data_IF_461449255699
#
_entry.id   IF_461449255699
#
_cell.length_a   1.000
_cell.length_b   1.000
_cell.length_c   1.000
_cell.angle_alpha   90.00
_cell.angle_beta   90.00
_cell.angle_gamma   90.00
#
_symmetry.space_group_name_H-M   'P 1'
#
loop_
_entity.id
_entity.type
_entity.pdbx_description
1 polymer ?
#
# COMPACT_ATOMS: atom_id res chain seq x y z
N UNK A 1 -35.57 28.90 -1.38
CA UNK A 1 -34.92 27.41 -1.49
C UNK A 1 -34.05 27.05 0.13
N UNK A 2 -34.90 27.07 1.17
CA UNK A 2 -34.46 27.07 1.96
C UNK A 2 -33.36 25.79 2.16
N UNK A 3 -31.90 25.91 2.52
CA UNK A 3 -31.09 24.90 2.99
C UNK A 3 -31.80 24.32 4.91
N UNK A 4 -31.95 22.88 4.20
CA UNK A 4 -32.41 21.82 5.53
C UNK A 4 -31.51 21.63 6.81
N UNK A 5 -32.10 21.63 7.77
CA UNK A 5 -31.34 21.66 9.12
C UNK A 5 -30.68 20.14 9.27
N UNK A 6 -29.57 20.05 9.79
CA UNK A 6 -28.51 19.06 10.24
C UNK A 6 -29.37 18.04 11.45
N UNK A 7 -29.40 16.94 11.21
CA UNK A 7 -30.24 15.94 12.74
C UNK A 7 -29.21 15.92 14.29
N UNK A 8 -28.95 16.69 14.79
CA UNK A 8 -28.52 16.93 16.00
C UNK A 8 -28.09 15.22 16.79
N UNK A 9 -27.00 14.91 17.26
CA UNK A 9 -26.17 14.59 17.92
C UNK A 9 -27.23 14.23 19.30
N UNK A 10 -27.84 13.30 19.35
CA UNK A 10 -28.29 12.45 20.48
C UNK A 10 -27.06 12.12 21.72
N UNK A 11 -27.49 12.59 22.98
CA UNK A 11 -26.19 12.72 24.01
C UNK A 11 -27.47 11.24 24.30
N UNK A 12 -25.98 10.36 24.61
CA UNK A 12 -25.93 9.49 25.63
C UNK A 12 -24.83 9.22 26.11
N UNK A 13 -24.88 9.68 27.69
CA UNK A 13 -24.51 9.56 28.91
C UNK A 13 -24.72 8.93 29.93
N UNK A 14 -24.33 7.36 30.41
CA UNK A 14 -24.49 7.09 31.49
C UNK A 14 -25.10 5.59 31.33
N UNK A 15 -23.58 4.55 31.76
CA UNK A 15 -23.25 3.80 32.16
C UNK A 15 -22.10 3.65 33.53
N UNK A 16 -22.64 3.62 34.82
CA UNK A 16 -21.59 3.50 35.94
C UNK A 16 -20.85 2.14 35.67
N UNK A 17 -19.27 2.48 35.49
CA UNK A 17 -18.94 0.94 35.98
C UNK A 17 -18.73 0.65 38.13
N UNK A 18 -19.85 0.26 38.29
CA UNK A 18 -19.39 -0.06 39.60
C UNK A 18 -17.94 -1.18 39.76
N UNK A 19 -17.29 -0.43 40.63
CA UNK A 19 -15.88 -1.26 40.96
C UNK A 19 -16.19 -2.19 42.32
N UNK A 20 -16.26 -3.39 42.21
CA UNK A 20 -15.93 -4.34 43.38
C UNK A 20 -14.78 -5.24 43.30
N UNK A 21 -13.87 -5.13 44.20
CA UNK A 21 -13.14 -5.91 44.50
C UNK A 21 -13.67 -6.67 45.83
N UNK A 22 -13.57 -8.01 45.85
CA UNK A 22 -13.19 -8.65 47.03
C UNK A 22 -12.86 -9.88 47.00
N UNK A 23 -11.83 -9.97 47.90
CA UNK A 23 -10.67 -11.36 47.97
C UNK A 23 -11.34 -12.46 48.98
N UNK A 24 -11.37 -13.83 47.76
CA UNK A 24 -10.86 -14.61 48.81
C UNK A 24 -12.25 -15.41 49.10
N UNK A 25 -12.07 -16.38 48.80
CA UNK A 25 -11.90 -18.56 49.58
C UNK A 25 -11.76 -19.76 48.89
N UNK A 26 -10.63 -20.00 49.64
CA UNK A 26 -10.09 -21.43 49.55
C UNK A 26 -11.21 -22.39 49.80
N UNK A 27 -11.46 -23.70 48.99
CA UNK A 27 -11.75 -24.89 49.71
C UNK A 27 -12.49 -25.59 48.49
N UNK A 28 -12.51 -26.92 47.44
CA UNK A 28 -11.42 -28.31 47.68
C UNK A 28 -12.29 -29.24 47.47
N UNK A 29 -11.41 -29.76 46.70
CA UNK A 29 -11.66 -31.33 46.03
C UNK A 29 -12.60 -31.81 45.22
N UNK A 30 -12.44 -32.82 44.01
CA UNK A 30 -13.08 -33.52 43.44
C UNK A 30 -12.15 -33.93 41.86
N UNK A 31 -11.36 -34.77 42.08
CA UNK A 31 -10.32 -35.37 41.03
C UNK A 31 -11.48 -36.37 40.03
N UNK A 32 -11.09 -36.21 38.89
CA UNK A 32 -11.38 -36.74 38.05
C UNK A 32 -10.53 -36.40 36.91
N UNK A 33 -9.44 -37.38 36.54
CA UNK A 33 -8.66 -37.66 35.44
C UNK A 33 -9.15 -38.40 34.63
N UNK A 34 -8.98 -37.34 32.87
CA UNK A 34 -8.41 -38.58 31.78
C UNK A 34 -8.12 -36.84 30.70
N UNK A 35 -6.99 -37.63 30.20
CA UNK A 35 -5.82 -36.76 28.53
C UNK A 35 -6.37 -35.92 27.59
N UNK A 36 -6.79 -34.85 27.66
CA UNK A 36 -6.73 -33.94 26.77
C UNK A 36 -6.25 -32.71 26.95
N UNK A 37 -4.80 -32.62 26.67
CA UNK A 37 -4.11 -31.73 26.76
C UNK A 37 -3.83 -30.92 25.74
N UNK A 38 -4.47 -30.04 25.00
CA UNK A 38 -3.15 -29.03 24.31
C UNK A 38 -3.99 -28.50 22.78
N UNK A 39 -4.07 -28.12 21.85
CA UNK A 39 -3.94 -27.22 20.78
C UNK A 39 -4.89 -25.53 21.08
N UNK A 40 -4.67 -25.15 22.01
CA UNK A 40 -5.95 -24.26 22.16
C UNK A 40 -5.47 -22.96 22.76
N UNK A 41 -4.48 -22.41 23.02
CA UNK A 41 -3.51 -21.38 23.73
C UNK A 41 -1.84 -21.15 23.86
N UNK A 42 -1.96 -21.25 22.78
CA UNK A 42 -0.41 -21.06 22.38
C UNK A 42 -0.32 -20.31 21.22
N UNK A 43 -0.53 -18.94 21.24
CA UNK A 43 0.38 -17.71 20.97
C UNK A 43 0.35 -16.59 21.25
N UNK A 44 -0.75 -16.19 22.42
CA UNK A 44 -0.91 -14.93 23.39
C UNK A 44 0.49 -15.19 24.30
N UNK A 45 1.10 -16.04 24.83
CA UNK A 45 1.78 -16.17 26.64
C UNK A 45 3.16 -16.47 26.58
N UNK A 46 4.00 -16.71 25.06
CA UNK A 46 5.23 -16.58 24.73
C UNK A 46 5.67 -15.10 24.60
N UNK A 47 5.45 -14.19 23.97
CA UNK A 47 5.72 -12.78 24.40
C UNK A 47 6.01 -12.49 25.35
N UNK A 48 5.32 -12.55 26.25
CA UNK A 48 5.39 -11.90 27.88
C UNK A 48 6.63 -12.31 28.83
N UNK A 49 6.64 -13.98 28.49
CA UNK A 49 8.00 -14.55 28.83
C UNK A 49 9.69 -14.04 28.53
N UNK A 50 9.55 -13.87 27.06
CA UNK A 50 10.75 -13.22 25.89
C UNK A 50 10.90 -11.51 26.89
N UNK A 51 10.22 -11.24 27.15
CA UNK A 51 10.02 -9.38 27.78
C UNK A 51 10.80 -9.77 29.15
N UNK A 52 10.20 -10.38 30.28
CA UNK A 52 10.48 -10.99 31.64
C UNK A 52 12.30 -11.37 31.85
N UNK A 53 11.91 -12.29 30.77
CA UNK A 53 13.49 -13.19 30.69
C UNK A 53 14.74 -11.86 30.11
N UNK A 54 14.14 -11.27 29.35
CA UNK A 54 15.08 -10.00 29.27
C UNK A 54 15.54 -9.07 29.86
N UNK A 55 14.56 -8.84 30.73
CA UNK A 55 14.77 -7.87 31.82
C UNK A 55 15.69 -8.53 33.15
N UNK A 56 15.90 -9.93 33.13
CA UNK A 56 16.28 -9.97 34.66
C UNK A 56 17.88 -10.81 34.18
N UNK A 57 18.49 -10.56 33.29
CA UNK A 57 19.88 -10.59 32.77
C UNK A 57 20.90 -9.17 33.24
N UNK A 58 19.51 -8.40 33.72
CA UNK A 58 20.53 -7.00 33.99
C UNK A 58 20.57 -6.50 35.22
N UNK A 59 21.04 -7.72 36.41
CA UNK A 59 21.67 -7.44 37.16
C UNK A 59 23.45 -7.77 36.81
N UNK A 60 24.54 -7.37 37.50
CA UNK A 60 25.65 -7.37 37.89
C UNK A 60 26.87 -8.08 36.18
N UNK A 61 27.24 -6.46 35.92
CA UNK A 61 29.04 -5.99 35.68
C UNK A 61 29.23 -4.95 35.57
N UNK A 62 29.57 -4.38 36.06
CA UNK A 62 30.06 -2.75 35.84
C UNK A 62 31.03 -2.36 34.62
N UNK A 63 30.35 -1.25 34.44
CA UNK A 63 31.22 -0.27 33.12
C UNK A 63 30.49 -0.34 31.33
N UNK A 64 29.94 0.24 30.76
CA UNK A 64 30.38 0.64 29.49
C UNK A 64 29.16 -0.31 28.88
N UNK A 65 27.60 -0.91 28.72
CA UNK A 65 27.15 -1.16 27.37
C UNK A 65 25.83 -0.13 27.02
N UNK A 66 25.79 0.98 27.04
CA UNK A 66 25.65 2.16 26.00
C UNK A 66 24.94 1.82 24.67
N UNK A 67 24.13 1.56 23.59
CA UNK A 67 23.85 1.61 22.07
C UNK A 67 23.22 -0.06 21.93
N UNK A 68 22.09 -0.35 21.94
CA UNK A 68 21.60 -1.32 20.94
C UNK A 68 19.96 -1.77 21.44
N UNK A 69 19.70 -1.33 22.42
CA UNK A 69 18.03 -1.56 22.59
C UNK A 69 17.04 -1.09 21.82
N UNK A 70 17.25 0.18 21.73
CA UNK A 70 16.45 0.80 20.53
C UNK A 70 15.62 0.66 19.67
N UNK A 71 16.48 0.19 18.82
CA UNK A 71 16.25 -0.37 17.53
C UNK A 71 15.40 -1.63 17.47
N UNK A 72 15.62 -2.52 18.41
CA UNK A 72 14.23 -3.75 18.64
C UNK A 72 13.23 -3.41 19.02
N UNK A 73 13.00 -3.04 19.89
CA UNK A 73 11.84 -2.21 20.49
C UNK A 73 10.83 -1.18 19.44
N UNK A 74 11.79 -0.10 18.88
CA UNK A 74 11.14 -0.02 17.47
C UNK A 74 10.40 -0.33 16.62
N UNK A 75 11.27 -1.62 15.97
CA UNK A 75 11.20 -2.54 15.45
C UNK A 75 9.51 -3.61 15.35
N UNK A 76 9.54 -3.75 16.83
CA UNK A 76 8.21 -4.41 17.33
C UNK A 76 7.10 -3.33 17.35
N UNK A 77 7.02 -2.21 18.12
CA UNK A 77 6.21 -1.10 18.58
C UNK A 77 5.79 -0.76 16.49
N UNK A 78 6.70 -0.72 15.80
CA UNK A 78 6.32 -0.23 14.05
C UNK A 78 5.23 -1.61 13.72
N UNK A 79 5.22 -2.65 14.06
CA UNK A 79 5.46 -3.83 13.21
C UNK A 79 3.45 -4.36 14.24
N UNK A 80 3.16 -3.98 15.55
CA UNK A 80 2.19 -4.06 16.57
C UNK A 80 1.32 -2.70 15.90
N UNK A 81 2.38 -1.39 15.88
CA UNK A 81 1.37 -0.33 14.96
C UNK A 81 0.64 -0.13 13.80
N UNK A 82 1.43 -1.56 12.43
CA UNK A 82 1.13 -1.99 11.22
C UNK A 82 -0.06 -2.70 11.27
N UNK A 83 -0.44 -3.57 12.09
CA UNK A 83 -0.86 -4.28 12.89
C UNK A 83 -2.17 -3.14 13.32
N UNK A 84 -2.36 -2.74 14.37
CA UNK A 84 -3.20 -2.10 14.40
C UNK A 84 -4.19 -0.75 13.82
N UNK A 85 -3.29 -0.34 12.66
CA UNK A 85 -3.45 0.70 11.45
C UNK A 85 -4.29 -0.31 10.58
N UNK A 86 -3.92 -1.46 9.52
CA UNK A 86 -4.23 -1.68 9.07
C UNK A 86 -5.37 -2.37 9.22
N UNK A 87 -5.72 -2.57 11.08
CA UNK A 87 -7.18 -3.28 11.33
C UNK A 87 -7.85 -2.09 11.85
N UNK A 88 -7.53 -0.85 12.18
CA UNK A 88 -8.35 0.40 12.43
C UNK A 88 -9.72 1.16 11.25
N UNK A 89 -9.27 0.50 10.13
CA UNK A 89 -10.71 1.07 9.56
C UNK A 89 -11.88 0.23 9.13
N UNK A 90 -11.51 -1.22 9.57
CA UNK A 90 -12.64 -1.94 9.37
C UNK A 90 -13.80 -1.47 10.09
N UNK A 91 -14.11 -0.94 11.55
CA UNK A 91 -15.28 -0.84 11.79
C UNK A 91 -16.80 -0.62 11.18
N UNK A 92 -16.20 -0.09 10.37
CA UNK A 92 -17.93 0.54 9.03
C UNK A 92 -17.91 -0.60 7.77
N UNK A 93 -17.48 -1.72 7.98
CA UNK A 93 -17.56 -2.74 7.00
C UNK A 93 -18.32 -4.40 7.28
N UNK A 94 -18.97 -4.66 6.72
CA UNK A 94 -19.12 -6.13 7.05
C UNK A 94 -18.21 -7.20 6.31
N UNK A 95 -17.59 -7.41 7.28
CA UNK A 95 -16.71 -8.37 6.28
C UNK A 95 -16.61 -9.61 6.49
N UNK A 96 -17.87 -10.01 6.34
CA UNK A 96 -18.64 -11.57 6.67
C UNK A 96 -19.41 -11.86 4.98
N UNK A 97 -18.85 -13.04 4.44
CA UNK A 97 -19.29 -12.99 2.98
C UNK A 97 -18.28 -12.43 2.13
N UNK A 98 -17.42 -11.63 2.26
CA UNK A 98 -16.83 -10.94 1.33
C UNK A 98 -15.84 -11.62 0.76
N UNK A 99 -15.52 -11.97 -0.30
CA UNK A 99 -14.23 -12.65 -0.60
C UNK A 99 -12.63 -11.72 -0.71
N UNK A 100 -12.17 -12.39 -0.84
CA UNK A 100 -10.64 -11.73 -0.41
C UNK A 100 -9.42 -11.84 -1.56
N UNK A 101 -9.28 -10.96 -2.23
CA UNK A 101 -8.52 -11.26 -3.45
C UNK A 101 -6.93 -10.82 -3.47
N UNK A 102 -6.01 -11.33 -3.80
CA UNK A 102 -5.20 -10.85 -3.18
C UNK A 102 -4.05 -9.93 -4.63
N UNK A 103 -3.83 -9.22 -4.23
CA UNK A 103 -2.89 -8.42 -6.23
C UNK A 103 -1.34 -8.52 -5.95
N UNK A 104 -0.63 -9.11 -6.67
CA UNK A 104 0.66 -8.70 -6.58
C UNK A 104 0.97 -7.67 -7.70
N UNK A 105 1.88 -6.28 -6.81
CA UNK A 105 2.02 -5.21 -7.89
C UNK A 105 3.62 -4.99 -8.70
N UNK A 106 4.19 -6.12 -8.29
CA UNK A 106 5.57 -6.71 -8.96
C UNK A 106 5.37 -6.57 -10.24
N UNK A 107 6.47 -5.77 -10.98
CA UNK A 107 6.64 -5.39 -12.53
C UNK A 107 5.32 -4.99 -13.10
N UNK A 108 4.07 -5.29 -12.31
CA UNK A 108 3.01 -4.47 -13.25
C UNK A 108 3.09 -3.30 -13.38
N UNK A 109 2.25 -2.96 -14.44
CA UNK A 109 2.09 -1.53 -15.27
C UNK A 109 0.67 -0.87 -14.14
N UNK A 110 1.11 0.28 -13.43
CA UNK A 110 0.65 0.86 -12.02
C UNK A 110 -1.19 1.51 -12.64
N UNK A 111 -1.42 1.61 -14.15
CA UNK A 111 -2.71 1.91 -14.77
C UNK A 111 -3.27 0.49 -14.88
N UNK A 112 -2.82 -0.31 -15.69
CA UNK A 112 -3.41 -1.73 -15.97
C UNK A 112 -3.69 -2.53 -14.27
N UNK A 113 -2.62 -2.29 -13.05
CA UNK A 113 -2.94 -2.95 -12.20
C UNK A 113 -4.10 -1.93 -11.62
N UNK A 114 -4.37 -0.67 -11.59
CA UNK A 114 -5.61 0.09 -10.83
C UNK A 114 -6.71 -0.37 -11.57
N UNK A 115 -6.87 -0.60 -13.16
CA UNK A 115 -7.90 -1.26 -13.93
C UNK A 115 -8.39 -2.13 -13.18
N UNK A 116 -8.01 -3.19 -13.40
CA UNK A 116 -8.40 -4.47 -12.51
C UNK A 116 -8.83 -4.42 -10.96
N UNK A 117 -8.03 -3.28 -10.28
CA UNK A 117 -8.23 -3.23 -9.02
C UNK A 117 -9.77 -2.70 -8.85
N UNK A 118 -10.33 -1.84 -9.25
CA UNK A 118 -11.73 -0.94 -9.63
C UNK A 118 -12.56 -1.81 -10.01
N UNK A 119 -12.86 -2.87 -10.68
CA UNK A 119 -13.21 -3.71 -11.30
C UNK A 119 -14.08 -4.39 -10.41
N UNK A 120 -12.98 -4.80 -9.66
CA UNK A 120 -13.50 -6.20 -8.51
C UNK A 120 -13.59 -5.39 -7.02
N UNK A 121 -13.46 -4.46 -7.01
CA UNK A 121 -13.62 -3.17 -5.99
C UNK A 121 -15.29 -2.91 -6.45
N UNK A 122 -15.28 -2.65 -7.48
CA UNK A 122 -17.07 -2.65 -7.65
C UNK A 122 -17.79 -3.95 -7.63
N UNK A 123 -17.44 -5.16 -8.13
CA UNK A 123 -18.29 -6.44 -8.43
C UNK A 123 -18.84 -6.56 -9.53
N UNK A 124 -18.25 -5.52 -10.44
CA UNK A 124 -18.58 -5.93 -11.81
C UNK A 124 -17.74 -7.39 -12.45
N UNK A 125 -17.12 -7.67 -12.03
CA UNK A 125 -16.92 -9.60 -12.67
C UNK A 125 -17.55 -10.38 -11.95
N UNK A 126 -18.50 -10.26 -10.74
CA UNK A 126 -19.72 -10.76 -10.59
C UNK A 126 -20.84 -11.03 -11.77
N UNK A 127 -21.91 -11.93 -12.22
CA UNK A 127 -23.13 -11.71 -12.78
C UNK A 127 -23.77 -10.74 -11.56
N UNK A 128 -23.95 -11.01 -10.42
CA UNK A 128 -24.40 -10.31 -9.34
C UNK A 128 -24.58 -8.80 -9.09
N UNK A 129 -23.59 -8.28 -9.69
CA UNK A 129 -23.35 -6.48 -9.84
C UNK A 129 -24.27 -5.61 -10.17
N UNK A 130 -25.14 -5.41 -9.30
CA UNK A 130 -25.86 -4.03 -9.05
C UNK A 130 -25.59 -2.63 -8.78
N UNK A 131 -25.52 -1.88 -9.86
CA UNK A 131 -24.64 -0.47 -9.41
C UNK A 131 -25.23 0.45 -8.82
N UNK A 132 -26.29 0.48 -7.84
CA UNK A 132 -26.67 0.94 -6.78
C UNK A 132 -26.27 0.33 -5.27
N UNK A 133 -25.74 -1.13 -5.25
CA UNK A 133 -25.21 -1.80 -4.12
C UNK A 133 -23.75 -2.06 -4.03
N UNK A 134 -23.20 -2.18 -2.88
CA UNK A 134 -21.95 -2.30 -3.16
C UNK A 134 -21.42 -3.78 -2.75
N UNK A 135 -21.51 -4.74 -3.66
CA UNK A 135 -21.41 -6.17 -3.80
C UNK A 135 -19.78 -6.40 -4.20
N UNK A 136 -18.63 -5.26 -4.14
CA UNK A 136 -17.30 -6.07 -4.24
C UNK A 136 -16.40 -6.08 -3.45
N UNK A 137 -15.69 -7.50 -4.06
CA UNK A 137 -14.99 -7.88 -3.36
C UNK A 137 -13.26 -6.76 -2.69
N UNK A 138 -13.11 -7.82 -1.45
CA UNK A 138 -11.80 -7.03 -0.52
C UNK A 138 -10.75 -7.20 -1.36
N UNK A 139 -9.77 -5.93 -1.61
CA UNK A 139 -8.68 -6.23 -2.42
C UNK A 139 -7.49 -5.87 -1.67
N UNK A 140 -6.59 -6.80 -1.60
CA UNK A 140 -5.19 -6.48 -1.01
C UNK A 140 -4.14 -6.75 -2.16
N UNK A 141 -3.51 -4.86 -2.46
CA UNK A 141 -2.50 -5.19 -2.86
C UNK A 141 -1.02 -5.01 -1.91
N UNK A 142 -0.20 -6.05 -2.88
CA UNK A 142 1.30 -6.79 -2.24
C UNK A 142 1.98 -5.63 -3.13
N UNK A 143 3.71 -5.72 -2.37
CA UNK A 143 4.91 -4.82 -3.26
C UNK A 143 4.72 -3.81 -3.99
N UNK A 144 3.54 -2.74 -3.51
CA UNK A 144 3.93 -1.17 -4.24
C UNK A 144 4.36 -0.64 -4.37
N UNK A 145 6.15 -0.80 -3.31
CA UNK A 145 6.86 -0.23 -4.09
C UNK A 145 7.98 -0.82 -5.51
N UNK A 146 7.39 -1.97 -6.20
CA UNK A 146 7.69 -2.95 -7.29
C UNK A 146 6.66 -2.18 -8.76
N UNK A 147 5.78 -1.76 -8.40
CA UNK A 147 5.44 -1.22 -9.50
C UNK A 147 5.82 -0.49 -10.58
N UNK A 148 5.65 -1.01 -11.62
CA UNK A 148 6.33 -0.30 -13.06
C UNK A 148 5.60 0.71 -13.52
N UNK A 149 6.22 1.77 -14.05
CA UNK A 149 5.70 2.79 -14.63
C UNK A 149 6.79 3.12 -15.86
N UNK A 150 5.59 3.06 -17.05
CA UNK A 150 6.13 3.23 -18.94
C UNK A 150 6.75 4.62 -18.82
N UNK A 151 8.13 4.74 -19.62
CA UNK A 151 8.34 6.08 -20.10
C UNK A 151 9.27 6.94 -19.58
N UNK A 152 9.24 8.30 -19.62
CA UNK A 152 9.79 9.21 -18.45
C UNK A 152 8.88 9.20 -17.47
N UNK A 153 7.84 8.61 -17.02
CA UNK A 153 6.69 9.72 -16.42
C UNK A 153 6.77 9.92 -15.08
N UNK A 154 8.22 8.80 -14.78
CA UNK A 154 8.36 8.15 -13.39
C UNK A 154 8.73 10.49 -12.38
N UNK A 155 9.97 10.97 -13.88
CA UNK A 155 10.17 12.21 -13.49
C UNK A 155 8.74 13.22 -13.95
N UNK A 156 8.01 13.42 -15.13
CA UNK A 156 7.40 14.19 -15.50
C UNK A 156 5.80 13.50 -15.42
N UNK A 157 5.70 12.86 -14.59
CA UNK A 157 4.05 13.40 -13.79
C UNK A 157 4.18 13.49 -12.57
N UNK A 158 3.29 15.21 -12.26
CA UNK A 158 3.15 15.53 -11.18
C UNK A 158 2.15 15.36 -10.74
N UNK A 159 2.07 15.22 -9.45
CA UNK A 159 0.77 15.13 -8.46
C UNK A 159 0.91 16.80 -8.04
N UNK A 160 0.02 17.37 -8.35
CA UNK A 160 -1.02 18.58 -8.17
C UNK A 160 -2.06 18.58 -6.65
N UNK A 161 -1.90 19.99 -5.74
CA UNK A 161 -2.85 19.81 -5.17
C UNK A 161 -3.09 21.51 -4.36
N UNK A 162 -4.08 21.65 -4.34
CA UNK A 162 -4.23 23.06 -3.57
C UNK A 162 -4.25 23.04 -2.08
N UNK A 163 -4.05 23.89 -0.91
CA UNK A 163 -4.21 23.66 0.35
C UNK A 163 -5.32 24.58 0.40
N UNK A 164 -6.10 25.20 -0.37
CA UNK A 164 -7.24 25.52 0.31
C UNK A 164 -7.34 26.71 1.67
N UNK A 165 -6.19 27.22 1.81
CA UNK A 165 -6.17 27.84 3.44
C UNK A 165 -6.02 29.34 2.59
N UNK A 166 -7.23 29.75 3.19
CA UNK A 166 -8.33 31.21 3.27
C UNK A 166 -7.27 32.01 4.55
N UNK A 167 -6.64 33.05 4.46
CA UNK A 167 -6.48 34.20 5.25
C UNK A 167 -7.43 34.81 5.56
N UNK A 168 -8.38 34.32 6.85
CA UNK A 168 -9.37 35.48 7.10
C UNK A 168 -8.85 36.29 7.37
N UNK A 169 -9.92 37.75 6.96
CA UNK A 169 -9.44 39.15 7.06
C UNK A 169 -9.24 39.42 8.61
N UNK A 170 -9.44 38.81 9.59
CA UNK A 170 -9.82 38.89 11.17
C UNK A 170 -7.81 38.69 11.61
N UNK A 171 -6.93 38.49 10.75
CA UNK A 171 -5.88 38.56 11.37
C UNK A 171 -5.09 40.17 9.98
N UNK A 172 -5.45 40.73 9.58
CA UNK A 172 -5.28 42.10 9.29
C UNK A 172 -4.88 43.02 10.54
N UNK A 173 -4.12 43.16 11.29
CA UNK A 173 -3.84 44.37 11.89
C UNK A 173 -3.68 45.74 11.39
N UNK A 174 -4.11 46.25 10.29
CA UNK A 174 -4.33 47.73 9.81
C UNK A 174 -5.26 47.92 10.06
N UNK A 175 -6.06 48.02 11.25
CA UNK A 175 -7.17 49.57 11.33
C UNK A 175 -6.27 50.68 10.65
N UNK A 176 -6.50 51.56 9.61
CA UNK A 176 -6.38 52.90 9.07
C UNK A 176 -6.80 52.68 7.83
N UNK A 177 -7.88 53.31 7.61
CA UNK A 177 -8.92 54.42 6.56
C UNK A 177 -9.54 53.50 5.58
N UNK A 178 -10.66 53.51 5.21
CA UNK A 178 -12.38 53.02 4.78
C UNK A 178 -12.06 53.36 2.93
N UNK A 179 -11.15 53.12 2.59
CA UNK A 179 -10.98 52.54 1.09
C UNK A 179 -9.73 51.52 0.51
N UNK A 180 -10.90 50.37 0.38
CA UNK A 180 -10.07 49.09 -0.26
C UNK A 180 -9.63 48.12 0.28
N UNK A 181 -10.30 47.39 0.92
CA UNK A 181 -10.18 45.69 1.39
C UNK A 181 -10.43 45.07 -0.17
N UNK A 182 -10.31 45.04 -1.42
CA UNK A 182 -10.84 44.19 -2.27
C UNK A 182 -10.13 42.87 -3.11
N UNK A 183 -8.72 42.85 -1.90
CA UNK A 183 -7.95 42.01 -2.31
C UNK A 183 -7.41 40.93 -1.43
N UNK A 184 -7.91 40.44 -0.97
CA UNK A 184 -8.19 38.78 -0.71
C UNK A 184 -8.54 38.10 -1.84
N UNK A 185 -7.67 37.69 -2.53
CA UNK A 185 -8.44 36.71 -3.48
C UNK A 185 -6.82 35.98 -3.58
N UNK A 186 -6.80 34.78 -2.64
CA UNK A 186 -6.05 33.46 -3.10
C UNK A 186 -4.64 33.88 -4.04
N UNK A 187 -3.58 33.95 -3.50
CA UNK A 187 -2.38 33.85 -4.12
C UNK A 187 -1.59 32.93 -3.60
N UNK A 188 -0.81 32.02 -4.24
CA UNK A 188 0.46 31.04 -4.49
C UNK A 188 0.05 29.73 -4.44
N UNK A 189 -0.45 28.93 -3.31
CA UNK A 189 -1.05 27.69 -2.29
C UNK A 189 -0.52 26.41 -3.46
N UNK A 190 -0.22 26.70 -4.65
CA UNK A 190 0.09 25.01 -5.90
C UNK A 190 0.94 24.43 -4.94
N UNK A 191 0.81 22.94 -4.49
CA UNK A 191 1.73 22.14 -4.17
C UNK A 191 1.97 21.44 -5.28
N UNK A 192 3.19 21.05 -5.69
CA UNK A 192 3.76 20.24 -6.60
C UNK A 192 4.25 19.02 -6.02
N UNK A 193 4.79 18.00 -6.67
CA UNK A 193 5.55 16.70 -6.00
C UNK A 193 5.94 15.57 -7.19
N UNK A 194 6.55 15.30 -7.88
CA UNK A 194 6.75 14.63 -8.67
C UNK A 194 6.62 12.86 -8.69
N UNK A 195 6.39 12.03 -9.09
CA UNK A 195 5.94 11.06 -8.98
C UNK A 195 6.70 10.08 -8.51
N UNK A 196 8.17 10.59 -8.67
CA UNK A 196 9.50 9.90 -8.27
C UNK A 196 9.38 10.60 -6.58
N UNK A 197 9.38 11.36 -6.49
CA UNK A 197 9.42 11.81 -4.97
C UNK A 197 8.06 11.51 -4.47
N UNK A 198 6.90 11.16 -5.02
CA UNK A 198 5.85 10.47 -4.21
C UNK A 198 6.04 8.77 -4.39
N UNK A 199 6.84 8.32 -4.41
CA UNK A 199 7.34 7.10 -4.38
C UNK A 199 8.02 6.91 -3.44
N UNK A 200 8.96 7.57 -3.36
CA UNK A 200 9.87 7.56 -2.64
C UNK A 200 9.53 7.70 -1.00
N UNK A 201 8.24 8.82 -0.79
CA UNK A 201 8.02 9.37 0.44
C UNK A 201 6.87 8.18 0.74
N UNK A 202 5.44 7.79 -0.36
CA UNK A 202 4.69 6.71 0.20
C UNK A 202 4.13 6.27 -0.90
N UNK A 203 4.55 4.89 -1.59
CA UNK A 203 4.46 4.72 -3.02
C UNK A 203 2.82 3.89 -2.63
N UNK A 204 2.57 3.64 -1.49
CA UNK A 204 1.08 3.08 -1.48
C UNK A 204 0.23 4.20 -1.64
N UNK A 205 0.28 5.31 -2.02
CA UNK A 205 -0.70 6.45 -2.07
C UNK A 205 -0.47 6.73 -3.79
N UNK A 206 0.32 6.15 -4.37
CA UNK A 206 0.45 6.63 -5.93
C UNK A 206 -0.73 5.55 -6.34
N UNK A 207 -1.31 4.12 -6.13
CA UNK A 207 -1.63 3.46 -6.05
C UNK A 207 -3.42 3.50 -5.97
N UNK A 208 -3.15 3.89 -4.25
CA UNK A 208 -4.40 4.22 -4.18
C UNK A 208 -5.09 5.55 -4.79
N UNK A 209 -4.74 6.89 -5.12
CA UNK A 209 -4.99 7.69 -6.00
C UNK A 209 -5.41 7.40 -7.38
N UNK A 210 -4.57 6.35 -8.11
CA UNK A 210 -4.57 5.80 -9.38
C UNK A 210 -6.37 4.94 -9.24
N UNK A 211 -6.59 4.04 -8.05
CA UNK A 211 -7.49 3.62 -8.03
C UNK A 211 -9.03 4.34 -7.69
N UNK A 212 -8.94 5.18 -7.01
CA UNK A 212 -9.70 6.20 -6.23
C UNK A 212 -10.28 7.10 -7.60
N UNK A 213 -9.52 7.55 -8.40
CA UNK A 213 -9.59 8.37 -9.71
C UNK A 213 -10.32 7.35 -10.91
N UNK A 214 -10.62 6.34 -10.81
CA UNK A 214 -11.63 5.31 -11.81
C UNK A 214 -12.59 4.85 -11.26
N UNK A 215 -13.04 4.63 -9.73
CA UNK A 215 -13.88 4.51 -9.02
C UNK A 215 -14.96 5.84 -9.24
N UNK A 216 -16.12 5.36 -10.15
CA UNK A 216 -17.48 6.04 -9.86
C UNK A 216 -17.68 7.29 -8.93
N UNK A 217 -17.66 8.71 -9.01
CA UNK A 217 -18.13 9.99 -8.28
C UNK A 217 -19.00 9.79 -7.70
N UNK A 218 -19.55 8.68 -6.54
CA UNK A 218 -20.83 9.04 -5.83
C UNK A 218 -20.41 8.68 -4.55
N UNK A 219 -21.02 8.89 -3.50
CA UNK A 219 -21.08 8.54 -2.00
C UNK A 219 -20.95 7.07 -1.95
N UNK A 220 -20.58 5.80 -2.84
CA UNK A 220 -20.37 4.65 -2.24
C UNK A 220 -18.74 4.65 -2.13
N UNK A 221 -18.34 5.53 -3.18
CA UNK A 221 -16.72 5.82 -3.77
C UNK A 221 -16.26 5.76 -2.61
N UNK A 222 -16.15 6.36 -1.30
CA UNK A 222 -15.01 6.14 -0.22
C UNK A 222 -15.20 4.79 0.32
N UNK A 223 -16.57 4.23 0.61
CA UNK A 223 -17.17 2.90 1.07
C UNK A 223 -16.11 1.73 0.08
N UNK A 224 -16.49 2.12 -0.97
CA UNK A 224 -15.76 1.42 -2.03
C UNK A 224 -13.54 1.48 -1.89
N UNK A 225 -13.26 2.44 -1.69
CA UNK A 225 -12.03 2.81 -1.26
C UNK A 225 -11.65 2.10 0.20
N UNK A 226 -12.29 2.27 1.00
CA UNK A 226 -12.02 1.07 1.89
C UNK A 226 -11.43 -0.29 1.96
N UNK A 227 -13.02 -0.96 1.40
CA UNK A 227 -11.97 -2.18 1.11
C UNK A 227 -11.07 -2.48 0.03
N UNK A 228 -9.95 -1.25 -0.06
CA UNK A 228 -8.90 -1.47 -0.68
C UNK A 228 -7.54 -1.30 0.19
N UNK A 229 -7.00 -2.46 0.60
CA UNK A 229 -5.79 -2.51 1.40
C UNK A 229 -4.51 -2.52 1.14
N UNK A 230 -3.39 -1.50 0.82
CA UNK A 230 -2.27 -1.78 -0.27
C UNK A 230 -1.18 -1.39 1.09
N UNK A 231 0.02 -3.00 1.09
CA UNK A 231 0.93 -2.55 1.37
C UNK A 231 1.99 -2.85 0.95
N UNK A 232 3.56 -1.90 1.17
CA UNK A 232 4.54 -1.81 0.82
C UNK A 232 4.96 -3.10 0.21
N UNK A 233 5.76 -4.19 1.24
CA UNK A 233 6.27 -5.07 0.77
C UNK A 233 5.24 -6.54 0.39
N UNK A 234 5.59 -7.88 0.64
CA UNK A 234 5.01 -8.69 0.26
C UNK A 234 4.16 -9.69 1.32
N UNK A 235 4.33 -8.86 2.63
CA UNK A 235 3.81 -9.84 3.71
C UNK A 235 2.45 -8.59 4.16
N UNK A 236 1.30 -9.38 4.82
CA UNK A 236 -0.05 -8.92 4.99
C UNK A 236 -0.20 -9.68 6.24
N UNK A 237 -1.23 -8.70 7.28
CA UNK A 237 -1.76 -9.07 8.02
C UNK A 237 -3.18 -9.94 8.35
N UNK A 238 -3.26 -10.31 7.15
CA UNK A 238 -4.87 -11.04 7.01
C UNK A 238 -4.48 -12.38 6.70
N UNK A 239 -3.75 -13.51 7.60
CA UNK A 239 -3.33 -14.38 7.81
C UNK A 239 -4.92 -15.53 7.47
N UNK A 240 -5.56 -15.14 8.50
CA UNK A 240 -6.54 -15.93 9.40
C UNK A 240 -7.98 -15.76 8.07
N UNK A 241 -8.53 -15.81 7.26
CA UNK A 241 -9.01 -15.27 6.07
C UNK A 241 -8.58 -16.45 4.65
N UNK A 242 -9.58 -16.77 3.98
CA UNK A 242 -9.26 -17.48 2.96
C UNK A 242 -8.99 -16.08 1.59
N UNK A 243 -7.98 -16.33 1.35
CA UNK A 243 -7.13 -15.43 0.31
C UNK A 243 -7.12 -16.41 -1.03
N UNK A 244 -7.70 -15.73 -1.99
CA UNK A 244 -7.91 -16.43 -3.53
C UNK A 244 -6.57 -15.17 -4.14
N UNK A 245 -5.45 -16.10 -4.99
CA UNK A 245 -4.64 -14.78 -5.38
C UNK A 245 -5.31 -14.64 -6.99
N UNK A 246 -5.37 -13.42 -7.04
CA UNK A 246 -6.10 -12.62 -8.84
C UNK A 246 -4.43 -12.48 -9.59
N UNK A 247 -5.16 -13.59 -10.73
CA UNK A 247 -4.18 -13.98 -11.94
C UNK A 247 -4.60 -12.47 -12.49
N UNK A 248 -3.85 -11.74 -13.39
CA UNK A 248 -4.18 -10.64 -14.33
C UNK A 248 -4.47 -11.52 -15.71
N UNK A 249 -5.50 -10.76 -16.44
CA UNK A 249 -5.77 -11.54 -17.69
C UNK A 249 -4.55 -11.65 -18.41
N UNK A 250 -4.64 -12.96 -19.40
CA UNK A 250 -3.59 -12.48 -20.13
C UNK A 250 -3.23 -11.44 -21.63
N UNK A 251 -2.35 -10.44 -21.76
CA UNK A 251 -2.22 -9.53 -22.58
C UNK A 251 -2.07 -10.01 -24.06
N UNK A 252 -3.09 -9.73 -24.21
CA UNK A 252 -2.56 -10.05 -26.41
C UNK A 252 -1.76 -8.55 -26.42
N UNK A 253 -0.23 -8.74 -26.62
CA UNK A 253 0.59 -7.67 -27.36
C UNK A 253 -0.17 -7.36 -28.53
N UNK A 254 0.04 -6.31 -28.76
CA UNK A 254 0.16 -5.86 -30.25
C UNK A 254 0.76 -6.32 -31.20
N UNK A 255 1.45 -7.03 -32.11
CA UNK A 255 2.68 -7.08 -32.73
C UNK A 255 3.31 -6.06 -32.79
N UNK A 256 4.66 -5.90 -32.78
CA UNK A 256 5.68 -4.56 -33.90
C UNK A 256 4.43 -4.44 -35.03
N UNK A 257 4.61 -2.77 -35.20
CA UNK A 257 4.25 -2.31 -36.82
C UNK A 257 4.85 -2.92 -37.98
N UNK A 258 4.44 -3.24 -38.95
CA UNK A 258 5.08 -4.37 -39.63
C UNK A 258 6.43 -3.29 -40.46
N UNK A 259 6.29 -2.20 -40.36
CA UNK A 259 7.70 -1.58 -40.74
C UNK A 259 8.67 -1.56 -39.59
N UNK A 260 8.40 -1.66 -38.26
CA UNK A 260 9.55 -1.64 -37.04
C UNK A 260 9.91 -2.76 -37.31
N UNK A 261 9.18 -3.91 -37.22
CA UNK A 261 9.95 -5.48 -37.24
C UNK A 261 10.63 -5.27 -38.71
N UNK A 262 9.94 -5.30 -40.19
CA UNK A 262 11.32 -5.17 -41.06
C UNK A 262 12.89 -4.10 -40.97
N UNK A 263 12.15 -3.14 -40.26
CA UNK A 263 13.65 -2.30 -40.16
C UNK A 263 14.55 -3.27 -38.92
N UNK A 264 13.73 -3.82 -37.74
CA UNK A 264 14.42 -4.63 -36.97
C UNK A 264 15.62 -5.78 -37.70
N UNK A 265 14.63 -6.50 -38.58
CA UNK A 265 15.53 -7.87 -39.04
C UNK A 265 16.37 -6.99 -40.47
N UNK A 266 16.01 -6.22 -40.59
CA UNK A 266 17.50 -5.24 -41.60
C UNK A 266 18.06 -4.83 -40.98
N UNK A 267 18.57 -4.30 -39.89
CA UNK A 267 19.04 -4.17 -38.93
C UNK A 267 20.31 -5.24 -38.26
N UNK A 268 19.57 -6.28 -38.36
CA UNK A 268 19.80 -7.77 -37.41
C UNK A 268 21.30 -8.19 -38.70
N UNK A 269 20.25 -8.45 -39.48
CA UNK A 269 20.97 -9.23 -41.21
C UNK A 269 22.60 -7.89 -41.17
N UNK A 270 22.45 -6.55 -41.22
CA UNK A 270 23.57 -5.98 -41.23
C UNK A 270 24.38 -6.22 -40.35
N UNK A 271 23.64 -6.29 -39.02
CA UNK A 271 25.28 -6.68 -37.94
C UNK A 271 25.81 -8.31 -38.34
N UNK A 272 24.94 -9.11 -38.42
CA UNK A 272 25.55 -10.20 -38.39
C UNK A 272 26.37 -10.48 -39.42
N UNK A 273 26.28 -9.79 -41.08
CA UNK A 273 27.14 -9.48 -42.12
C UNK A 273 28.78 -8.81 -41.53
N UNK A 274 28.59 -7.47 -40.71
CA UNK A 274 29.44 -6.98 -40.21
C UNK A 274 30.39 -7.83 -39.08
N UNK A 275 29.48 -8.38 -38.53
CA UNK A 275 30.70 -9.79 -37.60
C UNK A 275 31.24 -10.90 -38.61
N UNK A 276 30.69 -11.29 -39.25
CA UNK A 276 30.75 -12.31 -40.22
C UNK A 276 32.52 -12.27 -41.06
N UNK A 277 32.26 -10.52 -42.06
CA UNK A 277 33.67 -10.03 -42.49
C UNK A 277 34.51 -9.46 -41.31
N UNK A 278 33.59 -9.24 -40.16
CA UNK A 278 34.96 -8.75 -39.02
C UNK A 278 35.87 -9.79 -38.90
N UNK A 279 35.04 -11.51 -38.49
CA UNK A 279 35.67 -12.56 -38.96
C UNK A 279 36.52 -13.24 -40.00
N UNK A 280 35.95 -12.64 -41.11
CA UNK A 280 36.73 -13.63 -42.42
C UNK A 280 37.86 -12.34 -42.49
N UNK A 281 38.30 -11.02 -42.10
CA UNK A 281 39.45 -10.63 -42.51
C UNK A 281 40.52 -10.91 -40.66
N UNK A 282 39.79 -11.04 -39.68
CA UNK A 282 40.81 -11.63 -38.63
C UNK A 282 41.56 -13.58 -39.06
N UNK A 283 40.69 -13.85 -40.14
CA UNK A 283 41.26 -15.33 -40.38
C UNK A 283 42.42 -15.27 -41.10
N UNK A 284 41.67 -13.82 -42.18
CA UNK A 284 43.33 -13.60 -43.23
C UNK A 284 44.47 -12.93 -42.51
N UNK A 285 43.72 -12.39 -41.79
CA UNK A 285 45.41 -12.00 -40.89
C UNK A 285 46.66 -12.97 -40.59
N UNK A 286 45.35 -13.80 -40.02
CA UNK A 286 45.87 -15.09 -38.86
C UNK A 286 46.84 -16.14 -40.56
N UNK A 287 45.88 -16.31 -41.03
CA UNK A 287 46.84 -17.00 -42.41
C UNK A 287 47.77 -16.52 -42.72
N UNK A 288 48.11 -14.87 -43.12
CA UNK A 288 49.24 -14.52 -43.54
C UNK A 288 50.38 -14.07 -42.54
N UNK A 289 49.94 -13.96 -41.31
CA UNK A 289 51.14 -14.34 -40.27
C UNK A 289 51.81 -15.83 -40.37
N UNK A 290 50.53 -16.60 -40.48
CA UNK A 290 51.40 -18.01 -40.41
C UNK A 290 52.17 -18.30 -41.77
N UNK A 291 51.93 -17.80 -42.81
CA UNK A 291 52.66 -17.67 -44.27
C UNK A 291 54.17 -16.92 -43.81
N UNK A 292 54.15 -15.78 -42.72
CA UNK A 292 55.76 -15.78 -42.87
C UNK A 292 56.32 -15.87 -42.12
N UNK A 293 56.13 -16.97 -40.76
CA UNK A 293 57.10 -17.76 -40.16
C UNK A 293 57.21 -19.01 -40.57
N UNK A 294 57.00 -19.21 -41.51
CA UNK A 294 57.84 -20.69 -42.44
C UNK A 294 58.25 -20.52 -43.34
#
# INVERSE_FOLDING_TARGET
MDPRPRPGLGSGSGFEVRVLASLGRVQGSGHHSGPWSGFGVQVQFRLVELISTLYNVFVVCNGKLSFKFDSFLNNLKCALLFMQKALAGLRRIDLDGLRWRVFDAKGQVLGRLASQISTVVQGKDKPTYAPNRDDGDMCIVLNAKDVCVTGRKLTDKFYRWHTGQVFHSSDCLVFLDDLLCSTCRYVGHLKERSLKDQMAKDPTEVIRKAVLRMLPRNKLRDDRDRKLRIFTGSEHPFGDRPIEPYVMPPRTVREMRPRARRALVRAQKKAEMQEQKANDTRKGSKDKAAEVSA
#
